data_IF_016525556869
#
_entry.id   IF_016525556869
#
_cell.length_a   1.000
_cell.length_b   1.000
_cell.length_c   1.000
_cell.angle_alpha   90.00
_cell.angle_beta   90.00
_cell.angle_gamma   90.00
#
_symmetry.space_group_name_H-M   'P 1'
#
loop_
_entity.id
_entity.type
_entity.pdbx_description
1 polymer ?
#
# COMPACT_ATOMS: atom_id res chain seq x y z
N UNK A 1 10.69 36.46 -25.05
CA UNK A 1 11.04 36.05 -24.80
C UNK A 1 10.99 36.32 -23.28
N UNK A 2 9.96 36.00 -22.27
CA UNK A 2 9.72 36.24 -21.15
C UNK A 2 10.67 35.72 -19.90
N UNK A 3 11.44 36.21 -19.56
CA UNK A 3 12.52 35.45 -18.70
C UNK A 3 11.39 35.46 -17.49
N UNK A 4 11.25 34.34 -16.76
CA UNK A 4 10.97 33.29 -15.96
C UNK A 4 11.82 33.56 -14.52
N UNK A 5 10.80 35.05 -13.79
CA UNK A 5 11.59 35.35 -12.48
C UNK A 5 11.81 33.87 -12.01
N UNK A 6 13.01 33.82 -11.36
CA UNK A 6 13.78 32.78 -10.86
C UNK A 6 13.10 32.91 -9.16
N UNK A 7 12.24 32.28 -8.62
CA UNK A 7 11.40 32.77 -7.29
C UNK A 7 12.14 32.90 -6.00
N UNK A 8 12.68 34.10 -5.23
CA UNK A 8 13.40 33.69 -4.04
C UNK A 8 12.91 32.30 -3.69
N UNK A 9 14.86 32.11 -2.65
CA UNK A 9 14.26 30.90 -1.97
C UNK A 9 13.35 31.29 -0.52
N UNK A 10 12.13 30.01 -0.36
CA UNK A 10 11.74 30.41 0.83
C UNK A 10 11.98 30.52 1.91
N UNK A 11 11.92 31.10 3.01
CA UNK A 11 12.91 30.96 4.43
C UNK A 11 12.69 30.12 5.08
N UNK A 12 13.76 29.71 5.09
CA UNK A 12 14.66 28.59 6.10
C UNK A 12 13.22 28.51 6.89
N UNK A 13 12.72 27.16 7.79
CA UNK A 13 12.25 26.33 8.19
C UNK A 13 10.63 26.98 8.01
N UNK A 14 10.07 27.70 6.72
CA UNK A 14 9.33 28.22 6.61
C UNK A 14 8.05 26.57 5.51
N UNK A 15 6.44 26.79 6.09
CA UNK A 15 5.98 25.49 5.59
C UNK A 15 6.05 24.90 4.23
N UNK A 16 6.67 26.83 3.16
CA UNK A 16 7.29 26.08 1.63
C UNK A 16 8.36 25.40 2.26
N UNK A 17 9.28 25.65 2.72
CA UNK A 17 10.62 25.39 2.66
C UNK A 17 10.84 23.89 2.95
N UNK A 18 10.07 23.57 3.97
CA UNK A 18 10.30 21.99 4.45
C UNK A 18 9.11 21.59 3.16
N UNK A 19 8.24 21.99 2.38
CA UNK A 19 7.93 21.40 1.68
C UNK A 19 8.81 21.05 0.15
N UNK A 20 9.06 21.97 0.25
CA UNK A 20 10.59 21.84 -1.17
C UNK A 20 11.71 20.65 -1.23
N UNK A 21 12.01 20.74 0.23
CA UNK A 21 13.11 20.04 0.80
C UNK A 21 13.03 19.10 1.62
N UNK A 22 11.48 18.37 1.80
CA UNK A 22 11.45 17.30 2.38
C UNK A 22 12.19 15.84 2.69
N UNK A 23 11.82 15.85 1.51
CA UNK A 23 13.20 14.37 0.51
C UNK A 23 14.72 14.65 1.24
N UNK A 24 14.92 15.77 0.88
CA UNK A 24 16.74 16.22 1.82
C UNK A 24 16.49 16.08 3.35
N UNK A 25 15.54 16.88 3.82
CA UNK A 25 15.43 16.66 5.13
C UNK A 25 15.15 15.43 5.96
N UNK A 26 14.43 14.47 5.09
CA UNK A 26 14.12 13.07 5.41
C UNK A 26 15.72 12.43 5.25
N UNK A 27 16.67 12.62 4.30
CA UNK A 27 17.95 11.84 4.15
C UNK A 27 18.81 12.84 5.23
N UNK A 28 18.44 14.16 5.17
CA UNK A 28 19.82 14.34 6.31
C UNK A 28 19.26 13.54 7.88
N UNK A 29 17.71 13.37 8.26
CA UNK A 29 17.88 13.05 9.83
C UNK A 29 18.18 11.56 8.75
N UNK A 30 18.14 10.37 8.11
CA UNK A 30 18.40 9.36 8.14
C UNK A 30 19.95 9.57 8.20
N UNK A 31 20.60 9.83 7.59
CA UNK A 31 22.14 9.96 7.44
C UNK A 31 22.79 10.17 9.00
N UNK A 32 21.76 11.30 9.61
CA UNK A 32 22.56 11.53 10.99
C UNK A 32 22.19 9.78 11.77
N UNK A 33 20.71 9.77 11.50
CA UNK A 33 20.71 8.16 12.32
C UNK A 33 22.28 7.08 11.93
N UNK A 34 22.54 7.25 10.75
CA UNK A 34 23.36 6.35 9.96
C UNK A 34 25.09 6.80 10.72
N UNK A 35 25.30 8.26 11.31
CA UNK A 35 26.29 8.79 11.63
C UNK A 35 26.51 8.53 13.26
N UNK A 36 25.51 8.25 13.46
CA UNK A 36 25.25 8.07 15.22
C UNK A 36 25.97 6.29 15.56
N UNK A 37 26.46 5.50 13.93
CA UNK A 37 26.35 4.15 14.20
C UNK A 37 28.08 4.34 14.37
N UNK A 38 29.04 5.34 13.83
CA UNK A 38 30.20 5.63 14.26
C UNK A 38 30.80 6.11 15.92
N UNK A 39 30.10 6.45 16.64
CA UNK A 39 30.56 6.18 17.85
C UNK A 39 30.18 5.35 18.39
N UNK A 40 30.78 4.57 19.67
CA UNK A 40 30.13 3.30 20.18
C UNK A 40 28.64 3.84 21.57
N UNK A 41 28.63 5.04 21.86
CA UNK A 41 28.01 5.05 22.57
C UNK A 41 26.47 5.83 22.26
N UNK A 42 26.48 6.10 20.75
CA UNK A 42 25.29 6.33 20.31
C UNK A 42 24.66 5.61 19.04
N UNK A 43 25.75 4.68 19.02
CA UNK A 43 25.65 3.28 18.32
C UNK A 43 24.47 2.45 18.84
N UNK A 44 24.49 2.31 20.54
CA UNK A 44 23.50 1.77 21.54
C UNK A 44 22.10 2.04 21.51
N UNK A 45 22.15 3.21 20.99
CA UNK A 45 20.65 3.99 20.93
C UNK A 45 20.44 3.95 19.53
N UNK A 46 20.95 4.40 18.41
CA UNK A 46 20.66 4.45 17.05
C UNK A 46 20.54 2.73 16.38
N UNK A 47 20.85 1.48 16.81
CA UNK A 47 20.70 0.86 16.33
C UNK A 47 19.28 0.08 16.14
N UNK A 48 18.33 0.77 17.45
CA UNK A 48 17.32 0.34 17.20
C UNK A 48 16.35 1.03 16.04
N UNK A 49 16.76 1.88 15.57
CA UNK A 49 16.03 2.67 14.34
C UNK A 49 16.72 1.42 12.97
N UNK A 50 17.80 0.95 13.32
CA UNK A 50 18.05 0.52 11.75
C UNK A 50 17.90 -1.30 11.88
N UNK A 51 17.94 -1.70 12.73
CA UNK A 51 18.13 -3.43 12.75
C UNK A 51 16.51 -3.63 13.15
N UNK A 52 16.31 -5.05 12.55
CA UNK A 52 14.74 -5.56 13.63
C UNK A 52 15.30 -6.35 14.69
N UNK A 53 13.92 -5.35 15.39
CA UNK A 53 14.17 -5.78 17.25
C UNK A 53 13.81 -7.15 17.51
N UNK A 54 14.36 -7.38 18.54
CA UNK A 54 13.79 -8.80 19.27
C UNK A 54 14.20 -10.08 18.79
N UNK A 55 15.61 -10.21 18.46
CA UNK A 55 15.58 -11.41 17.71
C UNK A 55 15.91 -12.29 18.92
N UNK A 56 15.15 -13.67 18.73
CA UNK A 56 15.35 -14.92 19.43
C UNK A 56 16.23 -15.96 18.77
N UNK A 57 17.09 -16.34 19.19
CA UNK A 57 18.47 -17.54 18.60
C UNK A 57 17.80 -18.79 19.50
N UNK A 58 17.65 -19.63 18.66
CA UNK A 58 17.60 -21.11 18.93
C UNK A 58 18.99 -21.76 18.28
N UNK A 59 19.28 -22.49 19.06
CA UNK A 59 20.12 -23.87 18.59
C UNK A 59 19.56 -24.77 18.52
N UNK A 60 19.65 -25.78 17.67
CA UNK A 60 19.54 -27.03 17.18
C UNK A 60 20.38 -27.84 17.28
N UNK A 61 20.09 -28.51 18.02
CA UNK A 61 21.00 -29.80 18.88
C UNK A 61 21.99 -30.04 17.39
N UNK A 62 23.34 -30.57 17.33
CA UNK A 62 24.49 -31.57 16.69
C UNK A 62 24.50 -31.16 15.14
N UNK A 63 24.22 -29.66 14.89
CA UNK A 63 24.64 -29.13 13.94
C UNK A 63 24.61 -27.94 14.20
N UNK A 64 25.96 -27.09 14.54
CA UNK A 64 26.19 -25.47 14.33
C UNK A 64 24.98 -24.68 13.29
N UNK A 65 23.57 -24.73 13.44
CA UNK A 65 22.89 -24.08 12.25
C UNK A 65 22.17 -23.24 13.63
N UNK A 66 22.63 -21.79 13.53
CA UNK A 66 21.63 -21.25 14.29
C UNK A 66 19.77 -20.44 13.86
N UNK A 67 19.19 -20.76 13.74
CA UNK A 67 17.87 -20.23 13.20
C UNK A 67 17.50 -19.11 14.15
N UNK A 68 17.25 -17.92 13.81
CA UNK A 68 16.97 -16.62 14.29
C UNK A 68 15.61 -16.17 14.16
N UNK A 69 14.96 -16.03 15.01
CA UNK A 69 13.53 -15.71 15.29
C UNK A 69 13.30 -14.33 15.64
N UNK A 70 12.10 -13.96 15.39
CA UNK A 70 12.11 -12.32 15.95
C UNK A 70 10.58 -12.21 16.62
N UNK A 71 10.23 -11.21 17.52
CA UNK A 71 9.16 -11.05 18.22
C UNK A 71 8.46 -10.01 17.86
N UNK A 72 7.60 -9.72 18.35
CA UNK A 72 6.84 -7.87 17.91
C UNK A 72 7.32 -7.51 19.03
N UNK A 73 7.47 -6.15 19.07
CA UNK A 73 7.24 -4.94 20.36
C UNK A 73 7.51 -3.39 20.16
N UNK A 74 7.29 -2.89 21.21
CA UNK A 74 7.75 -1.38 21.26
C UNK A 74 8.64 -0.67 20.39
N UNK A 75 9.89 -1.73 20.44
CA UNK A 75 11.11 -0.46 20.13
C UNK A 75 10.61 -0.93 18.38
N UNK A 76 9.75 -1.73 17.65
CA UNK A 76 9.40 -1.56 16.43
C UNK A 76 9.29 -0.44 15.70
N UNK A 77 8.64 0.26 16.97
CA UNK A 77 7.96 1.70 16.33
C UNK A 77 9.48 2.78 15.94
N UNK A 78 10.48 2.95 16.51
CA UNK A 78 11.42 3.44 16.12
C UNK A 78 12.69 2.82 15.02
N UNK A 79 11.97 1.49 14.62
CA UNK A 79 12.57 0.94 13.51
C UNK A 79 11.41 1.32 11.88
N UNK A 80 9.93 1.17 12.54
CA UNK A 80 9.00 1.49 11.55
C UNK A 80 9.22 3.09 11.10
N UNK A 81 9.73 4.22 12.10
CA UNK A 81 9.92 5.30 11.52
C UNK A 81 11.00 5.73 10.63
N UNK A 82 12.12 5.11 10.81
CA UNK A 82 13.20 4.74 10.32
C UNK A 82 13.29 4.44 8.73
N UNK A 83 12.82 3.13 8.57
CA UNK A 83 12.17 2.84 7.20
C UNK A 83 10.59 3.55 6.60
N UNK A 84 9.93 4.41 7.52
CA UNK A 84 9.47 5.62 6.66
C UNK A 84 10.15 6.97 6.34
N UNK A 85 11.69 6.94 6.85
CA UNK A 85 12.29 8.06 6.18
C UNK A 85 12.87 7.58 5.00
N UNK A 86 13.17 5.84 5.24
CA UNK A 86 13.83 5.20 3.85
C UNK A 86 12.53 5.63 2.96
N UNK A 87 11.47 5.11 3.17
CA UNK A 87 10.15 5.10 2.05
C UNK A 87 10.35 7.33 1.44
N UNK A 88 9.97 7.67 1.99
CA UNK A 88 10.21 9.34 1.79
C UNK A 88 11.13 9.58 0.98
N UNK A 89 12.80 8.95 1.16
CA UNK A 89 13.73 9.24 0.37
C UNK A 89 13.34 7.89 -0.87
N UNK A 90 12.83 6.83 -0.76
CA UNK A 90 12.98 6.41 -2.26
C UNK A 90 11.63 6.92 -2.82
N UNK A 91 10.90 7.41 -2.64
CA UNK A 91 9.27 7.80 -3.59
C UNK A 91 9.87 8.84 -3.84
N UNK A 92 10.98 10.02 -3.34
CA UNK A 92 11.32 10.65 -4.27
C UNK A 92 12.27 10.88 -5.26
N UNK A 93 13.15 9.49 -5.20
CA UNK A 93 14.19 9.03 -6.02
C UNK A 93 13.19 8.73 -7.33
N UNK A 94 12.26 7.49 -7.14
CA UNK A 94 11.28 7.05 -8.07
C UNK A 94 10.88 8.27 -8.96
N UNK A 95 10.25 8.87 -8.11
CA UNK A 95 9.26 10.39 -8.93
C UNK A 95 10.88 10.93 -9.77
N UNK A 96 11.29 11.21 -9.25
CA UNK A 96 12.57 12.14 -10.10
C UNK A 96 13.57 11.60 -11.17
N UNK A 97 13.88 10.61 -10.65
CA UNK A 97 14.40 9.31 -11.77
C UNK A 97 13.90 8.92 -12.74
N UNK A 98 12.61 8.63 -12.54
CA UNK A 98 11.92 7.17 -13.26
C UNK A 98 10.60 8.19 -13.80
N UNK A 99 9.28 8.27 -12.93
CA UNK A 99 8.15 8.77 -13.10
C UNK A 99 8.04 10.22 -14.01
N UNK A 100 9.14 11.67 -13.37
CA UNK A 100 9.17 12.87 -14.01
C UNK A 100 10.04 12.31 -15.85
N UNK A 101 11.21 11.47 -15.58
CA UNK A 101 11.31 10.96 -17.04
C UNK A 101 10.44 10.21 -17.72
N UNK A 102 9.57 9.90 -17.62
CA UNK A 102 9.09 9.25 -18.59
C UNK A 102 7.74 10.33 -18.86
N UNK A 103 7.30 10.76 -17.70
CA UNK A 103 6.34 11.78 -17.97
C UNK A 103 6.78 13.21 -19.06
N UNK A 104 8.17 13.54 -19.25
CA UNK A 104 8.83 14.46 -19.86
C UNK A 104 8.33 13.72 -21.30
N UNK A 105 8.01 12.72 -21.42
CA UNK A 105 8.53 11.75 -22.72
C UNK A 105 6.93 11.88 -23.35
N UNK A 106 5.80 11.58 -22.16
CA UNK A 106 4.97 11.40 -22.84
C UNK A 106 4.03 12.21 -22.99
N UNK A 107 4.49 13.53 -22.34
CA UNK A 107 3.75 15.16 -23.02
C UNK A 107 2.31 15.34 -22.62
N UNK A 108 2.05 14.45 -21.01
CA UNK A 108 0.97 14.93 -20.13
C UNK A 108 0.49 16.15 -20.00
N UNK A 109 -0.92 16.53 -20.03
CA UNK A 109 -1.18 17.86 -19.21
C UNK A 109 -0.81 17.68 -17.78
N UNK A 110 -1.23 18.75 -17.32
CA UNK A 110 -0.71 18.87 -15.43
C UNK A 110 -1.89 17.75 -14.87
N UNK A 111 -3.25 17.66 -15.12
CA UNK A 111 -3.65 17.04 -14.56
C UNK A 111 -3.77 15.64 -14.72
N UNK A 112 -2.97 14.56 -15.74
CA UNK A 112 -3.00 13.13 -16.07
C UNK A 112 -1.28 13.08 -15.65
N UNK A 113 -0.52 14.52 -15.14
CA UNK A 113 0.79 14.05 -14.36
C UNK A 113 0.73 13.93 -13.11
N UNK A 114 0.20 14.39 -12.65
CA UNK A 114 0.17 14.03 -10.81
C UNK A 114 -0.74 12.67 -10.43
N UNK A 115 -1.72 12.54 -11.29
CA UNK A 115 -2.57 11.21 -11.47
C UNK A 115 -1.36 9.92 -12.11
N UNK A 116 -0.69 10.23 -13.04
CA UNK A 116 0.22 9.28 -13.03
C UNK A 116 1.39 9.15 -12.60
N UNK A 117 1.86 10.48 -11.96
CA UNK A 117 2.56 9.81 -10.47
C UNK A 117 2.49 9.15 -9.26
N UNK A 118 1.25 9.96 -8.82
CA UNK A 118 0.49 8.66 -8.08
C UNK A 118 0.15 6.99 -8.44
N UNK A 119 0.00 6.84 -9.69
CA UNK A 119 0.03 5.37 -9.90
C UNK A 119 1.30 4.98 -9.80
N UNK A 120 2.45 5.55 -10.38
CA UNK A 120 3.31 5.13 -10.51
C UNK A 120 4.09 4.66 -9.43
N UNK A 121 3.72 5.38 -8.74
CA UNK A 121 3.95 5.38 -6.96
C UNK A 121 4.04 4.10 -6.68
N UNK A 122 2.67 3.50 -6.63
CA UNK A 122 1.78 2.52 -6.20
C UNK A 122 2.00 1.25 -6.78
N UNK A 123 2.80 1.33 -8.37
CA UNK A 123 2.81 0.28 -9.09
C UNK A 123 4.20 -0.16 -8.84
N UNK A 124 5.50 0.63 -8.59
CA UNK A 124 6.40 0.26 -8.16
C UNK A 124 6.20 -0.13 -6.79
N UNK A 125 5.08 0.27 -5.79
CA UNK A 125 4.98 -0.24 -4.19
C UNK A 125 4.53 -1.98 -4.50
N UNK A 126 3.30 -1.61 -5.16
CA UNK A 126 2.45 -3.03 -4.99
C UNK A 126 3.47 -4.27 -6.36
N UNK A 127 4.23 -3.88 -7.10
CA UNK A 127 5.28 -4.74 -7.75
C UNK A 127 6.35 -5.43 -6.81
N UNK A 128 7.13 -4.29 -5.74
CA UNK A 128 7.82 -4.94 -4.77
C UNK A 128 7.64 -5.60 -3.55
N UNK A 129 6.12 -5.73 -3.16
CA UNK A 129 5.40 -5.70 -2.48
C UNK A 129 4.85 -7.38 -2.68
N UNK A 130 4.21 -7.43 -3.44
CA UNK A 130 3.69 -8.78 -4.00
C UNK A 130 4.94 -9.56 -4.42
N UNK A 131 5.59 -9.18 -4.98
CA UNK A 131 6.73 -10.36 -5.23
C UNK A 131 7.88 -10.73 -4.20
N UNK A 132 7.83 -9.42 -3.34
CA UNK A 132 8.83 -10.32 -1.89
C UNK A 132 6.91 -10.82 -0.73
N UNK A 133 6.54 -10.75 -0.88
CA UNK A 133 5.45 -11.47 -0.39
C UNK A 133 4.86 -12.44 -0.91
N UNK A 134 5.13 -12.46 -2.37
CA UNK A 134 4.59 -14.17 -2.76
C UNK A 134 6.02 -14.97 -2.68
N UNK A 135 7.63 -14.23 -2.70
CA UNK A 135 8.61 -15.22 -2.23
C UNK A 135 8.57 -15.45 -0.69
N UNK A 136 7.85 -14.68 0.03
CA UNK A 136 7.58 -15.53 1.32
C UNK A 136 6.50 -16.80 1.82
N UNK A 137 5.28 -16.61 0.99
CA UNK A 137 4.44 -17.37 0.37
C UNK A 137 4.92 -18.56 0.37
N UNK A 138 5.74 -18.40 -1.02
CA UNK A 138 6.77 -19.44 -1.58
C UNK A 138 7.07 -20.57 -0.50
N UNK A 139 7.68 -20.11 0.10
CA UNK A 139 8.52 -20.20 1.00
C UNK A 139 7.78 -21.00 2.33
N UNK A 140 6.70 -20.87 2.68
CA UNK A 140 6.19 -21.88 3.52
C UNK A 140 5.35 -22.69 2.90
N UNK A 141 5.07 -23.94 4.33
CA UNK A 141 4.37 -25.11 3.68
C UNK A 141 2.79 -25.02 3.80
N UNK A 142 2.65 -23.88 4.79
CA UNK A 142 0.98 -23.65 4.63
C UNK A 142 0.25 -23.24 3.35
N UNK A 143 1.00 -22.82 2.73
CA UNK A 143 0.41 -22.52 1.21
C UNK A 143 0.14 -23.99 0.20
N UNK A 144 0.75 -24.60 0.56
CA UNK A 144 0.35 -25.94 -0.41
C UNK A 144 -0.68 -26.80 0.70
N UNK A 145 -0.10 -26.69 2.06
CA UNK A 145 -1.48 -27.70 2.71
C UNK A 145 -1.81 -26.04 4.08
N UNK A 146 -3.52 -26.17 3.78
CA UNK A 146 -3.93 -25.12 4.30
C UNK A 146 -4.19 -25.48 5.43
N UNK A 147 -4.28 -26.63 6.26
CA UNK A 147 -4.42 -27.28 7.33
C UNK A 147 -3.33 -26.66 8.50
N UNK A 148 -2.38 -26.55 8.30
CA UNK A 148 -0.90 -26.10 8.49
C UNK A 148 -1.03 -24.55 9.19
N UNK A 149 -2.07 -23.89 8.45
CA UNK A 149 -2.39 -22.54 9.15
C UNK A 149 -2.40 -22.10 10.30
N UNK A 150 -2.73 -23.08 10.95
CA UNK A 150 -2.94 -22.49 12.43
C UNK A 150 -2.55 -23.58 13.44
N UNK A 151 -1.75 -24.76 12.64
CA UNK A 151 -0.73 -25.00 13.44
C UNK A 151 0.05 -24.65 14.01
N UNK A 152 0.85 -25.13 15.52
CA UNK A 152 1.18 -24.29 16.58
C UNK A 152 0.97 -23.00 16.70
N UNK A 153 -0.39 -22.15 16.46
CA UNK A 153 -0.70 -21.13 17.33
C UNK A 153 -1.11 -21.15 18.52
N UNK A 154 -0.75 -20.53 19.42
CA UNK A 154 -0.21 -18.50 18.42
C UNK A 154 1.37 -18.38 17.85
N UNK A 155 1.63 -18.07 16.72
CA UNK A 155 2.80 -17.96 16.09
C UNK A 155 3.18 -16.29 16.57
N UNK A 156 4.01 -16.16 17.47
CA UNK A 156 4.46 -15.28 18.38
C UNK A 156 5.84 -15.31 18.10
N UNK A 157 6.24 -15.76 16.73
CA UNK A 157 7.32 -15.97 16.22
C UNK A 157 7.47 -15.85 15.05
N UNK A 158 8.23 -14.85 14.34
CA UNK A 158 8.38 -14.49 12.97
C UNK A 158 9.75 -14.77 12.56
N UNK A 159 10.44 -15.14 11.17
CA UNK A 159 11.45 -15.04 10.39
C UNK A 159 11.74 -13.79 10.06
N UNK A 160 13.23 -13.69 10.16
CA UNK A 160 13.55 -12.06 9.68
C UNK A 160 12.87 -11.18 8.37
N UNK A 161 12.09 -12.28 7.67
CA UNK A 161 11.83 -11.26 6.17
C UNK A 161 10.27 -11.48 6.62
N UNK A 162 9.97 -12.43 6.81
CA UNK A 162 8.39 -11.77 7.56
C UNK A 162 8.22 -10.68 8.77
N UNK A 163 8.57 -10.37 9.38
CA UNK A 163 9.02 -9.63 10.11
C UNK A 163 9.71 -8.28 9.45
N UNK A 164 10.46 -8.25 8.56
CA UNK A 164 10.81 -7.27 8.12
C UNK A 164 10.55 -6.48 6.97
N UNK A 165 9.27 -7.56 6.47
CA UNK A 165 8.44 -7.53 5.72
C UNK A 165 7.01 -6.41 6.13
N UNK A 166 6.84 -7.20 7.13
CA UNK A 166 5.19 -5.84 8.00
C UNK A 166 6.19 -4.58 8.86
N UNK A 167 7.39 -4.50 8.84
CA UNK A 167 7.78 -3.02 9.53
C UNK A 167 7.73 -2.42 7.91
N UNK A 168 7.99 -2.67 6.88
CA UNK A 168 8.37 -2.03 5.51
C UNK A 168 6.81 -1.32 5.03
N UNK A 169 6.21 -2.54 5.23
CA UNK A 169 4.78 -2.35 4.83
C UNK A 169 3.73 -0.95 5.32
N UNK A 170 3.91 -1.22 6.54
CA UNK A 170 3.67 -0.46 7.51
C UNK A 170 4.33 0.86 7.60
N UNK A 171 5.69 0.95 7.00
CA UNK A 171 6.56 2.17 7.02
C UNK A 171 5.65 3.09 6.05
N UNK A 172 6.06 2.25 4.82
CA UNK A 172 5.36 2.67 3.75
C UNK A 172 4.14 3.43 3.75
N UNK A 173 2.76 2.87 4.42
CA UNK A 173 1.79 3.46 4.39
C UNK A 173 1.38 5.05 5.43
N UNK A 174 2.25 4.87 6.11
CA UNK A 174 2.64 6.14 7.27
C UNK A 174 3.78 7.01 6.54
N UNK A 175 4.19 6.55 5.63
CA UNK A 175 5.05 7.60 4.41
C UNK A 175 3.68 8.00 4.07
N UNK A 176 3.02 7.57 3.06
CA UNK A 176 1.99 7.83 2.16
C UNK A 176 0.88 8.94 3.19
N UNK A 177 0.81 9.00 4.40
CA UNK A 177 0.02 9.96 5.34
C UNK A 177 0.77 11.31 4.90
N UNK A 178 2.26 11.24 5.19
CA UNK A 178 2.99 12.28 5.15
C UNK A 178 2.83 12.88 3.68
N UNK A 179 3.03 12.32 2.52
CA UNK A 179 2.68 12.69 1.63
C UNK A 179 1.13 13.02 1.08
N UNK A 180 0.49 13.41 1.79
CA UNK A 180 -0.89 13.98 1.50
C UNK A 180 -0.53 15.05 1.47
N UNK A 181 0.39 15.57 2.79
CA UNK A 181 1.16 16.91 3.47
C UNK A 181 2.26 17.33 1.92
N UNK A 182 3.13 16.92 2.42
CA UNK A 182 4.00 17.13 1.20
C UNK A 182 3.35 17.13 -0.52
N UNK A 183 2.47 16.95 -1.21
CA UNK A 183 2.35 17.14 -2.40
C UNK A 183 1.22 18.14 -2.22
N UNK A 184 1.08 18.70 -1.42
CA UNK A 184 -0.21 19.73 -1.65
C UNK A 184 -1.29 18.73 -2.11
N UNK A 185 -2.02 17.84 -1.65
CA UNK A 185 -3.14 17.38 -2.62
C UNK A 185 -4.55 17.92 -2.40
N UNK A 186 -5.40 18.13 -3.09
CA UNK A 186 -6.29 18.72 -3.31
C UNK A 186 -7.33 18.69 -1.95
N UNK A 187 -8.00 19.52 -1.38
CA UNK A 187 -8.62 19.21 0.05
C UNK A 187 -9.60 18.18 0.14
N UNK A 188 -10.33 18.10 -1.28
CA UNK A 188 -11.55 16.96 -1.72
C UNK A 188 -11.36 15.88 -1.94
N UNK A 189 -10.07 15.42 -2.68
CA UNK A 189 -9.17 14.18 -2.33
C UNK A 189 -8.13 13.48 -1.23
N UNK A 190 -8.34 14.60 0.31
CA UNK A 190 -7.58 13.91 1.01
C UNK A 190 -8.82 13.67 1.73
N UNK A 191 -9.64 13.38 2.08
CA UNK A 191 -10.62 12.32 3.16
C UNK A 191 -10.84 11.06 2.32
N UNK A 192 -11.11 10.70 0.94
CA UNK A 192 -10.76 9.52 0.61
C UNK A 192 -9.65 8.73 0.33
N UNK A 193 -8.64 9.56 0.33
CA UNK A 193 -6.85 8.52 0.31
C UNK A 193 -6.30 8.61 1.68
N UNK A 194 -6.91 9.22 2.67
CA UNK A 194 -6.77 9.02 4.36
C UNK A 194 -7.31 7.94 4.59
N UNK A 195 -8.88 7.76 4.22
CA UNK A 195 -9.46 6.96 4.45
C UNK A 195 -8.91 5.18 4.05
N UNK A 196 -8.44 5.43 2.77
CA UNK A 196 -7.58 4.51 2.04
C UNK A 196 -6.26 4.30 3.12
N UNK A 197 -5.62 4.80 3.65
CA UNK A 197 -3.95 4.68 3.79
C UNK A 197 -4.49 4.34 5.46
N UNK A 198 -5.43 4.66 6.10
CA UNK A 198 -6.13 4.37 7.69
C UNK A 198 -6.09 3.19 7.59
N UNK A 199 -6.76 2.43 6.51
CA UNK A 199 -7.14 1.11 6.26
C UNK A 199 -6.05 0.15 6.03
N UNK A 200 -5.10 0.03 5.34
CA UNK A 200 -4.25 -0.43 5.27
C UNK A 200 -3.19 -0.20 6.09
N UNK A 201 -3.52 0.97 7.23
CA UNK A 201 -2.34 0.75 8.84
C UNK A 201 -3.04 -0.52 9.52
N UNK A 202 -4.03 0.07 9.54
CA UNK A 202 -5.18 -0.72 10.44
C UNK A 202 -5.08 -2.64 10.35
N UNK A 203 -5.30 -2.84 8.85
CA UNK A 203 -5.23 -3.77 8.69
C UNK A 203 -3.88 -4.88 8.78
N UNK A 204 -2.55 -4.34 8.27
CA UNK A 204 -1.33 -4.51 8.18
C UNK A 204 -1.13 -4.81 9.87
N UNK A 205 -1.18 -3.52 10.79
CA UNK A 205 -0.75 -3.15 11.87
C UNK A 205 -1.67 -4.11 12.83
N UNK A 206 -2.78 -4.39 12.60
CA UNK A 206 -3.44 -5.86 13.14
C UNK A 206 -3.37 -6.86 13.04
N UNK A 207 -2.82 -6.94 11.95
CA UNK A 207 -1.97 -8.93 11.72
C UNK A 207 -0.82 -8.70 12.25
N UNK A 208 0.20 -7.62 11.89
CA UNK A 208 1.06 -7.66 13.19
C UNK A 208 0.82 -8.23 14.36
N UNK A 209 0.17 -7.06 15.20
CA UNK A 209 0.50 -6.71 16.12
C UNK A 209 -0.73 -8.38 17.00
N UNK A 210 -1.53 -8.80 16.68
CA UNK A 210 -2.34 -9.64 16.91
C UNK A 210 -1.85 -11.13 16.32
N UNK A 211 -0.91 -11.63 15.75
CA UNK A 211 0.12 -12.34 15.71
C UNK A 211 -1.21 -13.29 14.58
N UNK A 212 -1.40 -12.86 13.55
CA UNK A 212 -2.23 -13.14 12.37
C UNK A 212 -1.38 -12.52 11.06
N UNK A 213 -0.10 -13.29 11.26
CA UNK A 213 0.63 -12.33 9.78
C UNK A 213 0.71 -13.42 8.97
N UNK A 214 0.45 -14.96 9.61
CA UNK A 214 0.57 -15.50 8.33
C UNK A 214 -0.88 -15.61 7.26
N UNK A 215 -1.75 -15.31 7.52
CA UNK A 215 -3.49 -14.90 7.33
C UNK A 215 -2.87 -13.36 6.75
N UNK A 216 -2.51 -12.44 7.56
CA UNK A 216 -2.51 -11.19 6.50
C UNK A 216 -1.25 -11.67 5.51
N UNK A 217 -0.28 -12.35 5.44
CA UNK A 217 -0.17 -12.31 3.94
C UNK A 217 -1.09 -12.98 3.05
N UNK A 218 -1.69 -14.19 3.31
CA UNK A 218 -2.18 -14.70 2.31
C UNK A 218 -3.32 -13.99 1.58
N UNK A 219 -4.19 -12.50 2.65
CA UNK A 219 -4.94 -11.40 2.53
C UNK A 219 -3.75 -10.80 1.32
N UNK A 220 -3.29 -10.26 1.74
CA UNK A 220 -2.24 -9.04 1.46
C UNK A 220 -1.89 -9.30 0.27
N UNK A 221 -1.05 -10.49 -0.14
CA UNK A 221 -0.52 -10.51 -1.23
C UNK A 221 -1.48 -10.58 -2.66
N UNK A 222 -2.43 -11.31 -2.94
CA UNK A 222 -3.35 -11.45 -3.97
C UNK A 222 -4.08 -9.80 -3.60
N UNK A 223 -4.24 -9.43 -2.77
CA UNK A 223 -5.26 -7.74 -2.88
C UNK A 223 -4.09 -7.06 -3.55
N UNK A 224 -2.50 -7.24 -3.49
CA UNK A 224 -1.70 -6.03 -3.94
C UNK A 224 -1.49 -6.67 -5.26
N UNK A 225 -1.77 -7.86 -6.17
CA UNK A 225 -0.94 -8.43 -7.03
C UNK A 225 -2.67 -7.28 -8.01
N UNK A 226 -3.62 -7.37 -7.29
CA UNK A 226 -4.94 -6.83 -7.98
C UNK A 226 -4.81 -5.08 -8.41
N UNK A 227 -4.24 -4.66 -6.87
CA UNK A 227 -4.11 -3.25 -6.90
C UNK A 227 -2.91 -2.55 -8.24
N UNK A 228 -1.64 -3.78 -8.32
CA UNK A 228 -0.85 -3.32 -9.18
C UNK A 228 -1.11 -3.25 -10.69
N UNK A 229 -2.14 -4.82 -11.34
CA UNK A 229 -2.60 -4.51 -11.95
C UNK A 229 -3.52 -3.16 -12.53
N UNK A 230 -4.64 -2.68 -11.48
CA UNK A 230 -5.06 -1.39 -11.97
C UNK A 230 -4.04 -0.07 -11.99
N UNK A 231 -3.29 -0.26 -11.31
CA UNK A 231 -2.35 1.02 -11.34
C UNK A 231 -1.50 0.88 -12.99
N UNK A 232 -0.96 -0.47 -12.89
CA UNK A 232 -0.37 -0.97 -14.35
C UNK A 232 -1.20 -0.39 -15.83
N UNK A 233 -2.19 -0.94 -15.24
CA UNK A 233 -3.50 -1.00 -16.62
C UNK A 233 -3.74 0.87 -16.73
N UNK A 234 -3.36 1.50 -15.43
CA UNK A 234 -4.30 3.43 -15.60
C UNK A 234 -2.64 4.00 -16.28
N UNK A 235 -1.31 3.49 -15.78
CA UNK A 235 -0.31 3.87 -16.63
C UNK A 235 -0.40 3.70 -18.44
N UNK A 236 -0.56 2.35 -18.72
CA UNK A 236 -0.35 2.09 -19.81
C UNK A 236 -1.42 2.99 -20.73
N UNK A 237 -2.85 3.29 -20.28
CA UNK A 237 -4.00 3.96 -20.26
C UNK A 237 -3.52 5.72 -21.10
N UNK A 238 -2.55 6.26 -19.86
CA UNK A 238 -2.32 7.39 -19.99
C UNK A 238 -1.05 7.62 -21.26
N UNK A 239 0.04 6.42 -21.36
CA UNK A 239 0.40 6.19 -22.39
C UNK A 239 -0.18 6.42 -23.68
N UNK A 240 -1.52 5.68 -23.67
CA UNK A 240 -2.30 4.86 -25.18
C UNK A 240 -3.51 5.17 -24.71
N UNK A 241 -4.81 5.40 -24.99
CA UNK A 241 -5.80 5.77 -24.64
C UNK A 241 -6.80 4.28 -25.21
N UNK A 242 -6.13 4.11 -26.50
CA UNK A 242 -6.76 2.55 -26.79
C UNK A 242 -6.36 1.30 -26.07
N UNK A 243 -5.30 1.35 -24.69
CA UNK A 243 -4.76 0.31 -23.82
C UNK A 243 -5.71 0.23 -22.94
N UNK A 244 -6.95 -0.13 -23.15
CA UNK A 244 -8.13 -0.22 -22.16
C UNK A 244 -8.42 -1.74 -21.48
N UNK A 245 -7.71 -3.59 -22.40
CA UNK A 245 -7.81 -3.78 -22.13
C UNK A 245 -7.35 -4.44 -20.76
N UNK A 246 -6.10 -3.64 -19.69
CA UNK A 246 -5.90 -4.32 -19.13
C UNK A 246 -6.97 -3.92 -17.22
N UNK A 247 -7.84 -3.17 -17.78
CA UNK A 247 -8.72 -2.54 -16.66
C UNK A 247 -9.89 -3.72 -16.28
N UNK A 248 -10.24 -4.77 -17.77
CA UNK A 248 -10.88 -5.57 -17.57
C UNK A 248 -10.76 -7.26 -17.21
N UNK A 249 -9.40 -7.25 -17.36
CA UNK A 249 -8.73 -7.82 -16.48
C UNK A 249 -8.63 -7.42 -14.74
N UNK A 250 -8.25 -7.19 -14.63
CA UNK A 250 -8.35 -5.71 -13.09
C UNK A 250 -9.85 -6.28 -12.72
N UNK A 251 -10.45 -5.86 -13.44
CA UNK A 251 -12.38 -5.93 -13.25
C UNK A 251 -12.54 -7.41 -12.78
N UNK A 252 -12.51 -8.29 -13.63
CA UNK A 252 -12.50 -9.65 -12.97
C UNK A 252 -11.74 -10.17 -11.86
N UNK A 253 -10.21 -9.95 -11.84
CA UNK A 253 -9.84 -10.26 -10.79
C UNK A 253 -9.91 -9.77 -9.43
N UNK A 254 -10.08 -8.66 -9.23
CA UNK A 254 -11.01 -7.69 -8.31
C UNK A 254 -11.97 -8.08 -7.94
N UNK A 255 -12.65 -8.88 -8.70
CA UNK A 255 -14.40 -9.20 -7.99
C UNK A 255 -14.00 -10.70 -7.67
N UNK A 256 -12.67 -11.56 -8.13
CA UNK A 256 -12.01 -12.76 -7.71
C UNK A 256 -11.55 -12.91 -6.45
N UNK A 257 -10.79 -11.70 -6.33
CA UNK A 257 -10.18 -11.75 -4.83
C UNK A 257 -10.70 -11.53 -3.98
N UNK A 258 -11.88 -10.73 -3.97
CA UNK A 258 -12.80 -10.20 -3.16
C UNK A 258 -13.54 -11.38 -2.32
N UNK A 259 -13.83 -12.21 -3.61
CA UNK A 259 -14.44 -13.30 -2.53
C UNK A 259 -13.98 -14.19 -1.98
N UNK A 260 -12.57 -14.36 -2.72
CA UNK A 260 -11.39 -15.21 -2.44
C UNK A 260 -11.32 -14.47 -0.56
N UNK A 261 -11.35 -13.52 -0.67
CA UNK A 261 -10.72 -12.73 0.90
C UNK A 261 -11.95 -12.95 1.86
N UNK A 262 -13.14 -12.98 1.18
CA UNK A 262 -13.92 -12.89 2.46
C UNK A 262 -14.16 -14.46 2.77
N UNK A 263 -14.03 -15.82 1.58
CA UNK A 263 -14.23 -17.06 1.97
C UNK A 263 -13.37 -17.41 3.14
N UNK A 264 -11.76 -17.03 2.74
CA UNK A 264 -11.03 -17.51 3.30
C UNK A 264 -11.09 -16.88 5.29
N UNK A 265 -11.67 -15.38 5.29
CA UNK A 265 -11.55 -14.81 6.67
C UNK A 265 -12.90 -15.69 6.69
N UNK A 266 -13.83 -15.90 6.71
CA UNK A 266 -14.77 -16.75 7.08
C UNK A 266 -14.30 -18.19 7.45
N UNK A 267 -13.89 -18.62 6.81
CA UNK A 267 -13.20 -19.98 7.27
C UNK A 267 -12.16 -19.84 8.31
N UNK A 268 -11.14 -18.92 8.01
CA UNK A 268 -10.34 -19.43 9.16
C UNK A 268 -10.56 -18.95 10.44
N UNK A 269 -11.01 -17.57 10.58
CA UNK A 269 -11.99 -17.27 11.95
C UNK A 269 -13.22 -18.33 12.24
N UNK A 270 -13.79 -18.37 11.14
CA UNK A 270 -15.17 -18.88 11.88
C UNK A 270 -15.32 -20.73 11.91
N UNK A 271 -14.00 -21.19 11.18
CA UNK A 271 -13.79 -22.46 11.95
C UNK A 271 -12.26 -23.10 12.03
N UNK A 272 -11.16 -22.35 11.23
CA UNK A 272 -9.96 -22.64 10.93
C UNK A 272 -9.19 -22.26 12.91
N UNK A 273 -9.10 -20.75 13.23
CA UNK A 273 -9.05 -20.78 14.44
C UNK A 273 -9.37 -21.17 15.68
N UNK A 274 -10.79 -21.34 15.03
CA UNK A 274 -12.13 -21.21 16.09
C UNK A 274 -12.11 -22.97 16.82
N UNK A 275 -11.11 -23.53 15.96
CA UNK A 275 -11.49 -25.16 16.76
C UNK A 275 -9.71 -25.49 16.70
N UNK A 276 -8.79 -24.64 17.37
CA UNK A 276 -7.72 -24.38 17.72
C UNK A 276 -8.13 -25.06 19.28
N UNK A 277 -7.40 -26.15 19.58
CA UNK A 277 -7.59 -26.67 21.28
C UNK A 277 -6.78 -25.78 22.54
N UNK A 278 -6.09 -24.37 22.07
CA UNK A 278 -6.06 -23.49 23.05
C UNK A 278 -6.70 -22.52 22.84
N UNK A 279 -7.99 -22.21 23.13
CA UNK A 279 -8.73 -20.82 22.97
C UNK A 279 -8.43 -19.85 24.42
N UNK A 280 -8.01 -18.66 24.06
CA UNK A 280 -7.55 -18.15 25.14
C UNK A 280 -7.54 -16.40 24.70
N UNK A 281 -6.89 -15.61 25.82
CA UNK A 281 -6.43 -14.31 25.78
C UNK A 281 -5.08 -14.38 26.97
N UNK A 282 -3.82 -13.92 25.97
CA UNK A 282 -2.87 -13.76 26.94
C UNK A 282 -1.51 -13.23 25.97
N UNK A 283 -0.99 -11.84 26.44
CA UNK A 283 -0.51 -11.09 25.58
C UNK A 283 0.77 -11.58 25.41
N UNK A 284 1.23 -11.76 27.13
CA UNK A 284 2.54 -12.47 27.11
C UNK A 284 3.00 -13.92 26.44
N UNK A 285 1.80 -14.77 25.82
CA UNK A 285 2.09 -16.03 25.13
C UNK A 285 1.89 -15.37 23.67
N UNK A 286 0.93 -14.55 23.32
CA UNK A 286 0.70 -14.19 22.10
C UNK A 286 0.16 -14.74 22.05
N UNK A 287 -1.45 -15.26 22.18
CA UNK A 287 -2.60 -15.78 22.11
C UNK A 287 -3.77 -14.61 22.18
N UNK A 288 -4.27 -14.67 20.92
CA UNK A 288 -5.57 -13.74 21.32
C UNK A 288 -6.83 -14.55 20.24
N UNK A 289 -6.97 -15.66 20.75
CA UNK A 289 -8.03 -16.34 20.03
C UNK A 289 -9.31 -16.69 21.21
N UNK A 290 -9.89 -15.43 21.37
CA UNK A 290 -10.83 -15.02 21.90
C UNK A 290 -11.99 -14.43 20.97
N UNK A 291 -13.55 -14.76 20.81
CA UNK A 291 -14.19 -14.87 20.09
C UNK A 291 -14.68 -13.22 19.91
N UNK A 292 -14.69 -12.38 20.83
CA UNK A 292 -14.63 -11.35 20.72
C UNK A 292 -13.34 -10.41 19.78
N UNK A 293 -12.22 -11.09 19.74
CA UNK A 293 -11.16 -10.67 18.54
C UNK A 293 -11.40 -11.40 17.23
N UNK A 294 -11.49 -12.75 17.13
CA UNK A 294 -12.43 -13.30 15.45
C UNK A 294 -13.45 -12.37 15.31
N UNK A 295 -14.07 -12.32 16.26
CA UNK A 295 -15.58 -11.30 15.16
C UNK A 295 -15.01 -10.44 14.93
N UNK A 296 -14.39 -9.18 15.68
CA UNK A 296 -14.00 -7.84 15.16
C UNK A 296 -12.89 -7.92 13.96
N UNK A 297 -11.78 -8.87 13.58
CA UNK A 297 -10.68 -9.45 12.61
C UNK A 297 -12.01 -9.70 11.86
N UNK A 298 -12.91 -10.10 12.19
CA UNK A 298 -14.00 -10.49 10.72
C UNK A 298 -15.21 -9.42 9.93
N UNK A 299 -15.14 -9.13 11.02
CA UNK A 299 -16.12 -7.88 10.94
C UNK A 299 -15.59 -7.03 10.42
N UNK A 300 -13.95 -6.48 10.59
CA UNK A 300 -13.16 -5.67 9.68
C UNK A 300 -12.99 -5.74 8.65
N UNK A 301 -12.49 -7.21 8.05
CA UNK A 301 -12.68 -7.49 6.85
C UNK A 301 -13.80 -7.27 6.14
N UNK A 302 -14.42 -7.89 6.58
CA UNK A 302 -15.82 -7.87 6.27
C UNK A 302 -16.76 -6.43 5.07
N UNK A 303 -16.30 -5.91 6.25
CA UNK A 303 -16.82 -4.28 6.48
C UNK A 303 -15.71 -3.83 5.13
N UNK A 304 -14.58 -3.99 5.38
CA UNK A 304 -13.85 -3.72 4.18
C UNK A 304 -14.39 -4.19 2.81
N UNK A 305 -14.22 -5.17 2.89
CA UNK A 305 -14.50 -5.85 1.22
C UNK A 305 -16.05 -5.44 1.21
N UNK A 306 -17.18 -4.96 1.77
CA UNK A 306 -18.29 -4.79 1.23
C UNK A 306 -18.24 -3.54 1.16
N UNK A 307 -17.37 -2.37 1.33
CA UNK A 307 -17.09 -0.94 1.31
C UNK A 307 -16.56 -0.55 -0.29
N UNK A 308 -15.39 -1.91 -0.53
CA UNK A 308 -14.92 -1.74 -1.41
C UNK A 308 -15.42 -2.07 -3.01
N UNK A 309 -16.18 -3.46 -2.93
CA UNK A 309 -17.11 -3.99 -3.34
C UNK A 309 -18.36 -2.54 -3.86
N UNK A 310 -18.75 -1.78 -3.01
CA UNK A 310 -19.92 -0.76 -3.02
C UNK A 310 -19.07 0.28 -4.01
N UNK A 311 -18.39 0.69 -3.57
CA UNK A 311 -17.33 1.43 -4.71
C UNK A 311 -16.97 0.94 -6.08
N UNK A 312 -16.92 -0.39 -6.48
CA UNK A 312 -16.84 -0.86 -7.54
C UNK A 312 -17.72 -1.06 -8.23
N UNK A 313 -18.89 -1.60 -7.95
CA UNK A 313 -20.50 -1.53 -8.49
C UNK A 313 -20.89 -0.52 -8.82
N UNK A 314 -20.60 1.10 -7.90
CA UNK A 314 -21.06 2.02 -8.23
C UNK A 314 -20.28 2.81 -9.57
N UNK A 315 -19.07 2.72 -9.71
CA UNK A 315 -18.05 2.50 -10.99
C UNK A 315 -18.40 1.87 -12.30
N UNK A 316 -19.33 0.58 -11.72
CA UNK A 316 -19.29 0.00 -12.98
C UNK A 316 -20.50 0.55 -13.44
N UNK A 317 -21.45 0.67 -12.58
CA UNK A 317 -22.83 1.27 -12.80
C UNK A 317 -22.98 2.79 -13.50
N UNK A 318 -21.56 3.47 -12.95
CA UNK A 318 -21.67 4.74 -13.71
C UNK A 318 -20.97 4.56 -15.23
N UNK A 319 -20.08 3.82 -15.04
CA UNK A 319 -19.57 3.45 -16.70
C UNK A 319 -20.44 3.07 -17.55
N UNK A 320 -21.18 1.67 -17.11
CA UNK A 320 -22.49 1.35 -17.89
C UNK A 320 -23.21 2.45 -18.65
N UNK A 321 -23.91 3.39 -17.52
CA UNK A 321 -25.08 4.44 -17.66
C UNK A 321 -24.19 5.47 -19.29
N UNK A 322 -22.93 5.58 -18.69
CA UNK A 322 -22.10 6.29 -19.93
C UNK A 322 -21.96 5.93 -21.31
N UNK A 323 -21.82 4.43 -21.00
CA UNK A 323 -21.83 3.42 -22.47
C UNK A 323 -23.07 4.15 -23.07
N UNK A 324 -24.09 3.70 -22.42
CA UNK A 324 -25.59 3.92 -23.36
C UNK A 324 -26.22 5.36 -23.35
N UNK A 325 -25.55 6.08 -22.78
CA UNK A 325 -25.69 7.74 -23.33
C UNK A 325 -24.88 7.84 -24.82
N UNK A 326 -23.88 7.25 -24.80
CA UNK A 326 -23.29 7.79 -26.06
C UNK A 326 -23.88 6.45 -27.10
N UNK A 327 -24.41 5.62 -26.53
CA UNK A 327 -25.14 4.68 -28.22
C UNK A 327 -26.40 5.01 -28.41
N UNK A 328 -27.25 5.92 -27.61
CA UNK A 328 -28.27 6.89 -27.90
C UNK A 328 -28.48 7.84 -28.50
N UNK A 329 -28.98 7.74 -29.88
CA UNK A 329 -28.43 8.93 -31.01
C UNK A 329 -28.75 10.24 -30.39
N UNK A 330 -27.96 11.13 -30.71
CA UNK A 330 -28.51 12.59 -30.70
C UNK A 330 -29.45 12.92 -31.58
N UNK A 331 -30.43 13.14 -31.49
CA UNK A 331 -31.43 14.36 -32.66
C UNK A 331 -30.52 14.91 -32.79
N UNK A 332 -30.28 14.83 -33.80
CA UNK A 332 -29.40 16.57 -34.65
C UNK A 332 -29.96 17.75 -34.70
N UNK A 333 -30.13 18.61 -33.89
CA UNK A 333 -30.04 19.96 -33.53
C UNK A 333 -28.85 20.49 -34.51
N UNK A 334 -28.96 20.91 -35.70
CA UNK A 334 -28.15 21.70 -36.17
C UNK A 334 -27.24 22.96 -35.79
N UNK A 335 -26.63 22.97 -35.23
CA UNK A 335 -25.57 24.05 -34.93
C UNK A 335 -24.01 23.76 -34.77
N UNK A 336 -23.41 24.60 -35.57
CA UNK A 336 -22.10 24.10 -36.43
C UNK A 336 -20.76 24.79 -35.40
N UNK A 337 -21.38 24.99 -34.24
CA UNK A 337 -20.09 25.80 -33.34
C UNK A 337 -19.27 24.88 -32.28
N UNK A 338 -19.64 23.44 -32.29
CA UNK A 338 -19.09 23.02 -30.63
C UNK A 338 -18.36 21.76 -31.01
N UNK A 339 -17.84 21.60 -31.98
CA UNK A 339 -16.69 20.75 -33.09
C UNK A 339 -15.61 20.83 -31.51
N UNK A 340 -15.01 21.60 -31.10
CA UNK A 340 -13.58 21.79 -30.55
C UNK A 340 -14.42 21.72 -28.67
N UNK A 341 -15.11 22.13 -28.14
CA UNK A 341 -15.91 21.34 -26.68
C UNK A 341 -16.04 20.14 -26.65
N UNK A 342 -16.58 19.69 -27.57
CA UNK A 342 -16.94 17.98 -27.27
C UNK A 342 -15.89 17.23 -26.83
N UNK A 343 -14.47 17.59 -27.93
CA UNK A 343 -12.99 17.05 -27.31
C UNK A 343 -12.84 16.95 -25.71
N UNK A 344 -12.78 18.27 -25.85
CA UNK A 344 -12.05 18.70 -24.10
C UNK A 344 -12.92 17.85 -23.30
N UNK A 345 -14.51 18.02 -23.36
CA UNK A 345 -15.49 17.54 -22.24
C UNK A 345 -15.20 15.82 -22.00
N UNK A 346 -14.94 14.82 -23.51
CA UNK A 346 -14.61 13.40 -23.25
C UNK A 346 -13.36 13.91 -22.58
N UNK A 347 -12.24 14.49 -22.80
CA UNK A 347 -10.94 14.32 -21.79
C UNK A 347 -10.96 14.97 -20.54
N UNK A 348 -11.99 15.79 -19.63
CA UNK A 348 -12.31 15.86 -18.71
C UNK A 348 -13.09 15.15 -17.63
N UNK A 349 -13.99 14.18 -18.94
CA UNK A 349 -14.56 13.04 -18.28
C UNK A 349 -14.16 11.85 -17.62
N UNK A 350 -13.23 11.35 -18.07
CA UNK A 350 -11.74 10.23 -18.25
C UNK A 350 -10.99 10.72 -17.13
N UNK A 351 -10.66 11.78 -16.92
CA UNK A 351 -10.31 12.58 -15.50
C UNK A 351 -10.93 12.60 -13.61
N UNK A 352 -11.93 12.17 -14.42
CA UNK A 352 -12.80 12.28 -13.09
C UNK A 352 -13.29 10.33 -12.64
N UNK A 353 -12.79 9.14 -13.69
CA UNK A 353 -13.26 8.03 -13.87
C UNK A 353 -11.91 7.64 -13.15
N UNK A 354 -10.70 8.17 -13.15
CA UNK A 354 -9.23 7.74 -12.64
C UNK A 354 -9.21 8.08 -11.04
N UNK A 355 -10.17 8.77 -10.32
CA UNK A 355 -10.23 9.57 -9.35
C UNK A 355 -11.38 8.80 -8.16
N UNK A 356 -11.96 7.86 -8.68
CA UNK A 356 -12.56 7.22 -8.25
C UNK A 356 -12.24 5.74 -7.70
N UNK A 357 -10.91 5.58 -7.58
CA UNK A 357 -10.55 4.39 -7.18
C UNK A 357 -9.08 4.78 -6.66
#
# INVERSE_FOLDING_TARGET
MGLRRKGRSPPVLSPEFVLQNHADAASYLAVGILLGLMFEVTAKYVIIFITVQYNVTYTIDDKSEHVNFYEYGPKDIATIFFYMLIAIILHAVIQDYILDKINRRLHLSKTKHSKFNESGQLAFFYLFSFVWGASILNAEEFTVNPTLLWKDYPHSRMLFQVKFFYICQIAYWLHALSELYFQKIRKEDIPRQLCYICLYIAHISGAYILNLQRLGLILMVPHYLVELIFHASRLFYFSDENKQKGFTVWALLFVMVRLLTLTLSVLTFGFGLAKVENPGFSIADGNFNVLSVRISCLGAVCLTQAWMMWKFINFQLKKWREHIKKQIPKKKITNTKNKLTKKELNRGQWHNILSSF
#
